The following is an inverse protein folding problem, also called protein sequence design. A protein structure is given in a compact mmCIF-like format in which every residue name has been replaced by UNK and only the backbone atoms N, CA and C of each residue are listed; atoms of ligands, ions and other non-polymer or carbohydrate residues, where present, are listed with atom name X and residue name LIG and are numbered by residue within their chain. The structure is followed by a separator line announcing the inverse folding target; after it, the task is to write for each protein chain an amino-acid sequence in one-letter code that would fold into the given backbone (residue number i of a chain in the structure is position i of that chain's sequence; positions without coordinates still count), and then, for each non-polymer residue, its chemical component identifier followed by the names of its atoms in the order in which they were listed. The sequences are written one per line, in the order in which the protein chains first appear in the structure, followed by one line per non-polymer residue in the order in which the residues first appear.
data_IF_522762968611
#
_entry.id   IF_522762968611
#
_cell.length_a   1.000
_cell.length_b   1.000
_cell.length_c   1.000
_cell.angle_alpha   90.00
_cell.angle_beta   90.00
_cell.angle_gamma   90.00
#
_symmetry.space_group_name_H-M   'P 1'
#
loop_
_entity.id
_entity.type
_entity.pdbx_description
1 polymer ?
#
# COMPACT_ATOMS: atom_id res chain seq x y z
N UNK A 1 -7.42 -8.83 13.73
CA UNK A 1 -7.02 -7.75 12.71
C UNK A 1 -6.27 -6.57 12.74
N UNK A 2 -5.22 -6.46 12.15
CA UNK A 2 -4.06 -5.55 12.33
C UNK A 2 -4.82 -4.56 12.61
N UNK A 3 -4.08 -2.94 12.82
CA UNK A 3 -4.44 -1.70 13.02
C UNK A 3 -4.25 -1.26 11.85
N UNK A 4 -4.93 -0.16 11.74
CA UNK A 4 -4.36 0.91 10.78
C UNK A 4 -2.97 1.44 10.73
N UNK A 5 -2.53 1.67 11.68
CA UNK A 5 -1.50 1.80 11.89
C UNK A 5 -0.27 0.78 11.40
N UNK A 6 -0.36 -0.32 12.25
CA UNK A 6 0.59 -1.66 11.86
C UNK A 6 0.66 -1.94 10.10
N UNK A 7 -0.70 -1.43 9.84
CA UNK A 7 -0.71 -2.04 8.02
C UNK A 7 0.11 -1.40 7.34
N UNK A 8 0.12 -0.01 7.78
CA UNK A 8 0.64 1.11 6.92
C UNK A 8 1.63 1.10 6.89
N UNK A 9 2.58 0.70 8.15
CA UNK A 9 3.77 0.63 8.38
C UNK A 9 4.42 -0.44 7.70
N UNK A 10 3.79 -1.84 7.70
CA UNK A 10 4.10 -3.18 7.00
C UNK A 10 3.86 -2.74 5.47
N UNK A 11 3.11 -2.15 5.20
CA UNK A 11 2.48 -1.70 3.64
C UNK A 11 4.24 -0.77 2.68
N UNK A 12 4.53 0.10 3.89
CA UNK A 12 5.74 0.77 3.47
C UNK A 12 6.85 -0.05 3.26
N UNK A 13 6.90 -1.02 4.48
CA UNK A 13 8.20 -1.53 4.15
C UNK A 13 8.70 -2.70 3.24
N UNK A 14 7.07 -3.59 2.91
CA UNK A 14 7.37 -4.24 1.57
C UNK A 14 7.18 -3.34 0.31
N UNK A 15 6.82 -2.32 -0.03
CA UNK A 15 6.47 -1.32 -0.92
C UNK A 15 7.87 -0.65 -1.30
N UNK A 16 9.05 0.11 0.29
CA UNK A 16 10.41 -0.25 -0.06
C UNK A 16 11.27 -1.17 -0.74
N UNK A 17 10.66 -2.85 -0.10
CA UNK A 17 11.72 -3.96 -0.35
C UNK A 17 11.47 -4.40 -2.13
N UNK A 18 10.50 -4.02 -2.33
CA UNK A 18 10.10 -4.60 -3.70
C UNK A 18 9.56 -3.34 -5.02
N UNK A 19 10.43 -2.07 -4.66
CA UNK A 19 9.99 -1.01 -5.26
C UNK A 19 8.80 -0.84 -6.04
N UNK A 20 7.68 -1.88 -5.82
CA UNK A 20 6.48 -1.96 -6.38
C UNK A 20 5.75 -2.77 -5.38
N UNK A 21 4.19 -3.05 -5.66
CA UNK A 21 3.31 -3.66 -4.85
C UNK A 21 1.67 -3.43 -5.69
N UNK A 22 1.35 -4.93 -5.86
CA UNK A 22 -0.10 -4.79 -6.29
C UNK A 22 -0.92 -4.14 -5.22
N UNK A 23 -2.01 -3.66 -5.32
CA UNK A 23 -2.77 -3.27 -4.37
C UNK A 23 -4.01 -4.66 -4.16
N UNK A 24 -4.63 -5.20 -4.93
CA UNK A 24 -5.07 -7.16 -5.13
C UNK A 24 -3.62 -7.82 -3.75
N UNK A 25 -2.41 -7.84 -4.05
CA UNK A 25 -1.97 -8.55 -3.45
C UNK A 25 -1.80 -8.42 -2.06
N UNK A 26 -1.67 -6.68 -1.85
CA UNK A 26 -1.81 -6.46 -0.53
C UNK A 26 -2.96 -6.11 0.45
N UNK A 27 -4.30 -6.72 -0.46
CA UNK A 27 -5.34 -6.99 0.10
C UNK A 27 -5.62 -8.12 0.62
N UNK A 28 -5.14 -9.20 -0.10
CA UNK A 28 -5.54 -10.24 -0.03
C UNK A 28 -4.19 -10.83 1.43
N UNK A 29 -3.01 -10.01 1.44
CA UNK A 29 -2.28 -10.09 2.59
C UNK A 29 -2.57 -9.95 3.55
N UNK A 30 -2.94 -8.91 3.84
CA UNK A 30 -3.82 -7.94 4.96
C UNK A 30 -5.28 -8.65 5.59
N UNK A 31 -5.85 -9.47 4.44
CA UNK A 31 -7.23 -9.51 4.63
C UNK A 31 -8.12 -8.24 4.75
N UNK A 32 -7.98 -7.21 3.94
CA UNK A 32 -8.77 -6.21 3.57
C UNK A 32 -9.20 -5.72 2.47
N UNK A 33 -10.38 -4.98 2.52
CA UNK A 33 -10.38 -4.70 0.80
C UNK A 33 -9.43 -3.66 -0.01
N UNK A 34 -9.46 -4.23 -1.05
CA UNK A 34 -8.57 -3.15 -1.96
C UNK A 34 -8.66 -1.78 -1.65
N UNK A 35 -9.97 -1.34 -1.57
CA UNK A 35 -10.43 -0.11 -1.10
C UNK A 35 -9.59 0.49 0.30
N UNK A 36 -9.75 -0.16 1.21
CA UNK A 36 -8.41 0.31 2.50
C UNK A 36 -7.56 0.30 1.97
N UNK A 37 -6.55 -0.73 1.08
CA UNK A 37 -5.36 -0.29 0.87
C UNK A 37 -4.98 0.65 0.24
N UNK A 38 -6.25 1.02 -0.89
CA UNK A 38 -6.05 2.66 -1.53
C UNK A 38 -6.16 3.85 -0.71
N UNK A 39 -6.88 3.68 0.34
CA UNK A 39 -7.02 4.69 1.54
C UNK A 39 -5.79 4.66 2.71
N UNK A 40 -5.30 3.15 2.76
CA UNK A 40 -4.04 3.67 3.45
C UNK A 40 -2.70 4.04 2.21
N UNK A 41 -2.73 3.86 1.24
CA UNK A 41 -1.86 4.28 0.11
C UNK A 41 -1.62 5.98 0.34
N UNK A 42 -3.03 6.24 -0.47
CA UNK A 42 -3.27 7.89 -0.20
C UNK A 42 -2.72 8.20 1.06
N UNK A 43 -2.86 7.48 2.39
CA UNK A 43 -2.50 8.38 3.66
C UNK A 43 -1.42 8.90 3.34
N UNK A 44 -0.44 7.32 3.17
CA UNK A 44 0.66 7.28 3.05
C UNK A 44 1.58 8.50 2.06
N UNK A 45 1.43 8.28 1.01
CA UNK A 45 1.82 9.33 0.40
C UNK A 45 1.59 11.16 0.51
N UNK A 46 0.23 11.24 0.88
CA UNK A 46 0.27 12.79 1.73
C UNK A 46 0.85 13.00 3.30
N UNK A 47 1.00 12.12 3.29
CA UNK A 47 2.51 11.95 4.79
C UNK A 47 3.67 12.09 4.75
N UNK A 48 4.27 12.15 2.74
CA UNK A 48 5.25 11.96 2.04
C UNK A 48 6.13 10.51 2.83
N UNK A 49 5.94 9.59 3.57
CA UNK A 49 6.37 8.52 4.14
C UNK A 49 6.70 7.97 3.11
N UNK A 50 5.59 7.41 1.73
CA UNK A 50 5.58 6.44 0.64
C UNK A 50 7.03 7.14 0.00
N UNK A 51 7.78 7.06 -0.36
CA UNK A 51 8.79 7.79 -1.45
C UNK A 51 8.22 7.38 -3.12
N UNK A 52 7.82 6.41 -3.09
CA UNK A 52 7.13 5.95 -4.62
C UNK A 52 5.95 6.47 -4.81
N UNK A 53 5.60 7.16 -6.20
CA UNK A 53 4.54 7.91 -6.63
C UNK A 53 3.25 6.68 -6.08
N UNK A 54 2.15 7.14 -5.97
CA UNK A 54 1.35 5.88 -5.84
C UNK A 54 0.52 5.58 -7.27
N UNK A 55 0.34 6.44 -8.62
CA UNK A 55 0.44 6.15 -9.65
C UNK A 55 1.44 4.58 -10.07
N UNK A 56 2.98 4.58 -9.67
CA UNK A 56 3.07 3.33 -9.60
C UNK A 56 2.88 1.62 -9.68
N UNK A 57 2.43 2.13 -8.09
CA UNK A 57 1.20 1.16 -7.37
C UNK A 57 0.13 0.87 -8.60
N UNK A 58 -0.61 2.15 -9.18
CA UNK A 58 -1.60 1.36 -10.07
C UNK A 58 -1.16 0.98 -11.51
N UNK A 59 0.11 0.65 -11.77
CA UNK A 59 0.19 0.95 -13.06
C UNK A 59 0.51 -0.80 -13.41
N UNK A 60 0.12 -2.21 -12.63
CA UNK A 60 0.06 -3.26 -12.65
C UNK A 60 -1.70 -3.59 -13.13
N UNK A 61 -1.85 -2.92 -14.14
CA UNK A 61 -3.08 -3.77 -15.23
C UNK A 61 -2.74 -2.84 -16.36
N UNK A 62 -1.85 -3.35 -16.96
CA UNK A 62 -1.72 -2.99 -18.23
C UNK A 62 -0.78 -4.98 -18.95
#
# INVERSE_FOLDING_TARGET
MKSAIERRMEIVAIVNKNSSARVEDLAETFSVSTVTIRQDLNFLEKMAILCVPTAVLYRIKE
#
